data_IF_937208156292
#
_entry.id   IF_937208156292
#
_cell.length_a   1.000
_cell.length_b   1.000
_cell.length_c   1.000
_cell.angle_alpha   90.00
_cell.angle_beta   90.00
_cell.angle_gamma   90.00
#
_symmetry.space_group_name_H-M   'P 1'
#
loop_
_entity.id
_entity.type
_entity.pdbx_description
1 polymer ?
#
# COMPACT_ATOMS: atom_id res chain seq x y z
N UNK A 1 -13.60 12.41 -4.76
CA UNK A 1 -12.87 11.85 -3.26
C UNK A 1 -11.75 13.01 -2.87
N UNK A 2 -11.58 12.70 -1.39
CA UNK A 2 -10.80 13.39 -0.46
C UNK A 2 -8.80 12.72 -1.17
N UNK A 3 -7.91 14.15 -1.83
CA UNK A 3 -7.05 13.40 -2.35
C UNK A 3 -6.00 14.25 -1.84
N UNK A 4 -4.96 13.73 -1.10
CA UNK A 4 -3.81 14.38 -1.10
C UNK A 4 -2.59 14.11 -1.92
N UNK A 5 -1.83 15.52 -2.62
CA UNK A 5 -0.85 14.86 -3.84
C UNK A 5 0.41 14.79 -3.04
N UNK A 6 0.56 15.67 -1.54
CA UNK A 6 1.62 15.17 -1.33
C UNK A 6 2.03 13.63 -0.90
N UNK A 7 0.45 12.93 -0.42
CA UNK A 7 0.83 11.44 -0.26
C UNK A 7 0.28 10.75 -1.07
N UNK A 8 0.02 11.04 -2.50
CA UNK A 8 -0.50 10.26 -3.44
C UNK A 8 -1.74 9.50 -2.92
N UNK A 9 -2.49 10.14 -2.73
CA UNK A 9 -3.42 8.83 -2.26
C UNK A 9 -4.73 9.48 -1.31
N UNK A 10 -5.88 8.76 -1.89
CA UNK A 10 -7.38 8.99 -1.09
C UNK A 10 -7.31 8.49 0.17
N UNK A 11 -8.20 9.31 0.88
CA UNK A 11 -8.51 8.94 1.81
C UNK A 11 -10.50 9.51 2.36
N UNK A 12 -10.69 8.52 3.28
CA UNK A 12 -12.34 8.31 3.40
C UNK A 12 -12.48 9.42 4.60
N UNK A 13 -13.59 9.83 4.88
CA UNK A 13 -13.99 11.34 5.63
C UNK A 13 -13.91 10.95 7.02
N UNK A 14 -14.02 9.67 7.51
CA UNK A 14 -13.28 8.62 9.06
C UNK A 14 -11.71 9.22 8.79
N UNK A 15 -10.97 9.47 7.99
CA UNK A 15 -9.53 9.20 7.93
C UNK A 15 -9.00 10.89 8.09
N UNK A 16 -9.94 11.79 8.24
CA UNK A 16 -9.54 13.19 7.76
C UNK A 16 -10.05 13.82 9.50
N UNK A 17 -9.18 14.84 9.57
CA UNK A 17 -9.90 15.64 10.26
C UNK A 17 -10.34 16.89 9.73
N UNK A 18 -11.18 17.49 10.19
CA UNK A 18 -11.59 18.84 9.96
C UNK A 18 -11.62 19.94 10.80
N UNK A 19 -10.78 21.17 10.15
CA UNK A 19 -10.75 22.21 11.15
C UNK A 19 -11.26 23.38 10.20
N UNK A 20 -11.95 23.97 10.83
CA UNK A 20 -12.77 25.39 9.62
C UNK A 20 -13.45 24.58 8.64
N UNK A 21 -12.80 24.91 7.25
CA UNK A 21 -13.24 24.55 6.38
C UNK A 21 -11.44 23.68 5.70
N UNK A 22 -10.84 23.36 6.20
CA UNK A 22 -9.80 22.31 5.39
C UNK A 22 -9.75 20.71 6.24
N UNK A 23 -9.19 20.34 5.08
CA UNK A 23 -9.45 18.79 5.28
C UNK A 23 -7.95 18.37 5.34
N UNK A 24 -7.62 17.55 6.58
CA UNK A 24 -5.98 17.19 6.77
C UNK A 24 -6.70 15.55 6.94
N UNK A 25 -5.25 14.98 6.84
CA UNK A 25 -4.64 13.70 7.28
C UNK A 25 -4.51 13.90 8.86
N UNK A 26 -4.07 12.52 9.31
CA UNK A 26 -4.06 12.43 10.67
C UNK A 26 -2.42 13.27 10.93
N UNK A 27 -1.38 12.86 9.83
CA UNK A 27 -0.17 13.09 9.57
C UNK A 27 0.43 14.66 9.38
N UNK A 28 -0.99 15.29 9.20
CA UNK A 28 -1.18 16.70 8.69
C UNK A 28 -0.89 17.90 7.43
N UNK A 29 -1.07 16.28 6.20
CA UNK A 29 -1.27 16.31 5.01
C UNK A 29 -2.39 17.11 4.76
N UNK A 30 -2.73 18.35 3.91
CA UNK A 30 -3.69 18.27 2.96
C UNK A 30 -4.43 17.53 2.43
N UNK A 31 -5.78 17.74 2.26
CA UNK A 31 -6.41 16.83 0.90
C UNK A 31 -7.56 18.12 0.31
N UNK A 32 -7.74 17.94 -0.55
CA UNK A 32 -8.94 18.28 -1.24
C UNK A 32 -9.56 17.65 -1.95
N UNK A 33 -10.94 18.04 -2.13
CA UNK A 33 -11.79 17.57 -3.16
C UNK A 33 -11.56 17.13 -4.47
N UNK A 34 -11.57 16.19 -5.16
CA UNK A 34 -11.32 15.81 -6.49
C UNK A 34 -12.50 15.13 -7.06
N UNK A 35 -12.85 15.41 -8.46
CA UNK A 35 -13.63 14.67 -9.28
C UNK A 35 -13.01 14.22 -10.33
N UNK A 36 -12.94 13.01 -11.14
CA UNK A 36 -12.24 12.77 -12.24
C UNK A 36 -12.89 11.45 -12.49
N UNK A 37 -13.12 11.32 -14.03
CA UNK A 37 -13.08 9.75 -14.42
C UNK A 37 -11.91 9.10 -14.39
N UNK A 38 -12.36 7.67 -13.60
CA UNK A 38 -11.55 6.79 -13.31
C UNK A 38 -11.93 5.61 -13.47
N UNK A 39 -11.39 4.07 -13.93
CA UNK A 39 -11.59 3.28 -13.24
C UNK A 39 -11.18 2.53 -12.03
N UNK A 40 -12.25 1.53 -11.81
CA UNK A 40 -12.33 1.31 -10.20
C UNK A 40 -12.07 0.05 -10.14
N UNK A 41 -11.56 -0.66 -8.99
CA UNK A 41 -10.86 -1.71 -8.91
C UNK A 41 -12.13 -2.20 -7.81
N UNK A 42 -13.40 -3.11 -7.90
CA UNK A 42 -14.53 -3.32 -6.94
C UNK A 42 -13.68 -3.76 -5.81
N UNK A 43 -13.34 -3.49 -4.72
CA UNK A 43 -12.68 -3.94 -3.75
C UNK A 43 -13.65 -4.10 -2.41
N UNK A 44 -14.58 -3.35 -2.71
CA UNK A 44 -15.54 -3.57 -1.51
C UNK A 44 -16.12 -5.10 -1.33
N UNK A 45 -16.24 -5.84 -2.91
CA UNK A 45 -16.72 -7.44 -3.30
C UNK A 45 -15.42 -8.51 -2.51
N UNK A 46 -14.41 -7.93 -1.89
CA UNK A 46 -13.19 -8.51 -1.73
C UNK A 46 -13.51 -8.92 -0.08
N UNK A 47 -14.63 -7.70 0.77
CA UNK A 47 -14.34 -7.54 2.09
C UNK A 47 -14.31 -8.87 3.18
N UNK A 48 -15.36 -9.60 2.46
CA UNK A 48 -16.14 -10.55 3.10
C UNK A 48 -14.36 -11.80 2.76
N UNK A 49 -14.12 -12.28 1.85
CA UNK A 49 -13.12 -12.93 1.68
C UNK A 49 -11.58 -12.37 2.10
N UNK A 50 -11.51 -11.46 2.20
CA UNK A 50 -10.15 -10.79 3.01
C UNK A 50 -9.79 -11.20 4.36
N UNK A 51 -11.16 -11.04 5.32
CA UNK A 51 -11.90 -11.17 6.17
C UNK A 51 -11.87 -12.57 6.71
N UNK A 52 -12.21 -13.68 5.81
CA UNK A 52 -12.11 -14.88 5.99
C UNK A 52 -10.61 -15.76 6.19
N UNK A 53 -9.79 -14.89 4.81
CA UNK A 53 -8.38 -15.07 4.53
C UNK A 53 -7.74 -14.93 6.03
N UNK A 54 -7.76 -14.07 6.43
CA UNK A 54 -7.32 -13.19 7.53
C UNK A 54 -7.20 -14.44 9.00
N UNK A 55 -8.61 -14.83 8.92
CA UNK A 55 -9.12 -15.33 10.15
C UNK A 55 -8.23 -17.30 9.60
N UNK A 56 -8.21 -17.60 8.64
CA UNK A 56 -7.57 -18.97 8.25
C UNK A 56 -5.95 -18.55 8.44
N UNK A 57 -5.37 -17.38 8.44
CA UNK A 57 -3.99 -16.89 8.57
C UNK A 57 -3.60 -15.87 8.99
N UNK A 58 -3.55 -16.32 10.30
CA UNK A 58 -3.12 -15.32 11.22
C UNK A 58 -2.33 -14.88 11.53
N UNK A 59 -1.20 -15.45 11.21
CA UNK A 59 0.31 -14.82 10.64
C UNK A 59 0.66 -14.24 9.62
N UNK A 60 -0.34 -13.88 8.93
CA UNK A 60 -0.30 -13.03 7.26
C UNK A 60 0.12 -11.94 7.46
N UNK A 61 -0.52 -11.07 8.31
CA UNK A 61 0.50 -9.64 8.66
C UNK A 61 1.00 -9.76 10.03
N UNK A 62 2.02 -9.33 10.10
CA UNK A 62 2.87 -9.23 11.65
C UNK A 62 3.36 -7.62 11.66
N UNK A 63 3.64 -7.52 13.21
CA UNK A 63 2.97 -8.28 14.43
C UNK A 63 1.76 -8.19 13.97
N UNK A 64 1.09 -8.93 15.29
CA UNK A 64 -0.50 -8.86 16.06
C UNK A 64 -1.33 -7.75 15.17
N UNK A 65 -0.34 -6.75 16.32
CA UNK A 65 -1.30 -5.02 16.56
C UNK A 65 -1.73 -4.81 14.49
N UNK A 66 -0.59 -5.17 13.95
CA UNK A 66 -1.35 -4.74 12.89
C UNK A 66 -1.87 -5.58 11.96
N UNK A 67 -1.95 -6.81 12.15
CA UNK A 67 -3.42 -7.62 11.47
C UNK A 67 -4.35 -7.29 12.06
N UNK A 68 -4.77 -6.81 13.69
CA UNK A 68 -5.60 -6.25 14.46
C UNK A 68 -6.10 -5.06 13.56
N UNK A 69 -5.13 -3.77 13.53
CA UNK A 69 -5.34 -2.59 12.49
C UNK A 69 -6.02 -2.94 10.75
N UNK A 70 -5.10 -4.06 10.42
CA UNK A 70 -6.21 -4.00 8.82
C UNK A 70 -7.42 -5.04 9.66
N UNK A 71 -7.38 -5.81 10.19
CA UNK A 71 -8.54 -6.81 10.93
C UNK A 71 -10.21 -4.95 10.90
N UNK A 72 -9.43 -4.68 11.28
CA UNK A 72 -10.50 -3.53 11.87
C UNK A 72 -11.06 -2.71 10.93
N UNK A 73 -10.01 -2.21 9.80
CA UNK A 73 -10.16 -1.02 8.57
C UNK A 73 -11.05 -1.74 7.63
N UNK A 74 -10.76 -3.17 7.39
CA UNK A 74 -11.88 -3.95 6.85
C UNK A 74 -13.23 -4.27 7.34
N UNK A 75 -13.26 -4.59 8.62
CA UNK A 75 -14.83 -4.42 8.94
C UNK A 75 -15.58 -2.87 9.17
N UNK A 76 -14.36 -2.24 9.03
CA UNK A 76 -15.15 -0.74 8.65
C UNK A 76 -16.19 -0.60 7.62
N UNK A 77 -15.99 -1.69 6.30
CA UNK A 77 -16.45 -1.47 5.10
C UNK A 77 -15.18 -0.64 4.23
N UNK A 78 -15.11 -1.28 3.27
CA UNK A 78 -14.43 -0.88 1.95
C UNK A 78 -15.07 -0.41 1.13
N UNK A 79 -14.53 0.19 0.49
CA UNK A 79 -14.99 1.20 -0.97
C UNK A 79 -14.10 0.87 -1.64
N UNK A 80 -14.52 0.99 -3.51
CA UNK A 80 -14.28 0.65 -4.62
C UNK A 80 -12.80 1.51 -4.75
N UNK A 81 -12.01 0.94 -5.26
CA UNK A 81 -10.77 1.75 -5.41
C UNK A 81 -10.47 2.07 -6.65
N UNK A 82 -9.99 3.56 -6.68
CA UNK A 82 -9.80 4.08 -8.48
C UNK A 82 -8.31 3.62 -8.53
N UNK A 83 -8.29 3.30 -9.59
CA UNK A 83 -7.16 2.95 -9.90
C UNK A 83 -6.53 3.81 -10.88
N UNK A 84 -7.03 4.52 -11.54
CA UNK A 84 -6.41 5.52 -12.80
C UNK A 84 -6.42 6.72 -13.10
N UNK A 85 -6.00 7.81 -13.43
CA UNK A 85 -6.14 9.00 -13.51
C UNK A 85 -6.45 9.72 -14.22
N UNK A 86 -6.41 11.22 -15.02
CA UNK A 86 -6.60 11.52 -16.02
C UNK A 86 -5.87 12.85 -15.63
N UNK A 87 -5.72 13.19 -14.74
CA UNK A 87 -5.02 14.46 -14.08
C UNK A 87 -3.80 14.71 -14.08
N UNK A 88 -3.07 13.64 -14.74
CA UNK A 88 -2.15 14.01 -15.29
C UNK A 88 -1.19 12.83 -16.57
N UNK A 89 -0.15 13.17 -17.17
CA UNK A 89 0.17 12.50 -18.71
C UNK A 89 1.23 11.53 -18.57
N UNK A 90 1.72 11.34 -17.60
CA UNK A 90 2.78 10.96 -17.23
C UNK A 90 2.68 9.62 -16.20
N UNK A 91 3.27 8.64 -16.95
CA UNK A 91 3.29 6.54 -16.16
C UNK A 91 3.02 5.85 -16.97
N UNK A 92 2.46 4.65 -16.22
CA UNK A 92 2.12 3.58 -17.67
C UNK A 92 0.28 3.45 -17.89
N UNK A 93 0.30 3.77 -19.04
CA UNK A 93 -0.80 4.36 -19.69
C UNK A 93 -1.65 2.72 -19.32
N UNK A 94 -3.26 2.94 -19.17
CA UNK A 94 -4.21 1.95 -18.94
C UNK A 94 -4.48 1.49 -20.45
N UNK A 95 -4.58 0.28 -21.05
CA UNK A 95 -4.59 -0.39 -22.21
C UNK A 95 -5.74 0.56 -22.44
N UNK A 96 -6.15 0.49 -23.81
CA UNK A 96 -7.00 1.22 -24.85
C UNK A 96 -7.79 2.90 -24.07
N UNK A 97 -6.88 3.34 -23.52
CA UNK A 97 -7.34 4.46 -22.77
C UNK A 97 -6.52 6.24 -22.37
N UNK A 98 -6.98 6.66 -22.33
CA UNK A 98 -5.86 7.87 -21.73
C UNK A 98 -5.63 8.26 -20.74
N UNK A 99 -6.62 7.03 -19.71
CA UNK A 99 -6.08 7.42 -18.22
C UNK A 99 -4.61 6.50 -17.99
N UNK A 100 -3.72 6.95 -17.09
CA UNK A 100 -3.06 6.74 -16.28
C UNK A 100 -3.15 5.23 -15.26
N UNK A 101 -1.99 4.87 -15.07
CA UNK A 101 -2.47 3.74 -13.97
C UNK A 101 -2.11 4.48 -12.65
N UNK A 102 -2.99 4.55 -11.54
CA UNK A 102 -2.61 4.66 -10.06
C UNK A 102 -0.96 4.07 -9.88
N UNK A 103 -0.25 4.90 -9.32
CA UNK A 103 0.97 4.77 -8.46
C UNK A 103 1.22 3.26 -8.20
N UNK A 104 0.40 3.08 -7.15
CA UNK A 104 0.32 1.76 -6.48
C UNK A 104 -0.22 0.67 -7.11
N UNK A 105 -0.60 0.79 -8.12
CA UNK A 105 -1.17 -0.35 -9.22
C UNK A 105 0.35 -0.68 -9.99
N UNK A 106 1.26 0.22 -10.36
CA UNK A 106 2.36 -0.42 -10.77
C UNK A 106 3.61 -0.72 -9.22
N UNK A 107 3.51 0.21 -8.68
CA UNK A 107 4.28 -0.53 -7.81
C UNK A 107 4.18 -1.64 -6.87
N UNK A 108 2.84 -2.34 -6.96
CA UNK A 108 2.46 -3.68 -6.12
C UNK A 108 2.80 -4.76 -7.20
N UNK A 109 2.33 -4.13 -8.57
CA UNK A 109 2.63 -5.29 -9.68
C UNK A 109 4.16 -5.57 -9.53
N UNK A 110 4.77 -5.17 -9.26
CA UNK A 110 6.25 -5.04 -9.11
C UNK A 110 6.70 -6.04 -8.63
N UNK A 111 6.23 -6.77 -7.70
CA UNK A 111 6.41 -7.84 -7.12
C UNK A 111 6.03 -9.40 -7.87
N UNK A 112 5.31 -9.06 -8.96
CA UNK A 112 5.16 -10.16 -9.62
C UNK A 112 5.95 -10.15 -10.83
N UNK A 113 6.52 -8.56 -11.28
CA UNK A 113 7.64 -8.69 -12.32
C UNK A 113 8.89 -9.26 -11.81
N UNK A 114 9.21 -9.01 -10.62
CA UNK A 114 10.47 -9.65 -10.67
C UNK A 114 10.59 -11.37 -10.68
N UNK A 115 9.38 -11.96 -10.18
CA UNK A 115 9.45 -13.56 -10.22
C UNK A 115 9.28 -13.26 -11.61
N UNK A 116 8.94 -12.78 -12.34
CA UNK A 116 9.00 -12.67 -13.88
C UNK A 116 7.34 -13.19 -14.16
N UNK A 117 6.46 -12.40 -13.73
CA UNK A 117 4.86 -13.17 -14.10
C UNK A 117 4.86 -12.07 -15.82
N UNK A 118 3.42 -12.54 -16.97
CA UNK A 118 2.78 -13.72 -16.21
C UNK A 118 4.12 -15.43 -16.71
N UNK A 119 5.31 -15.85 -17.08
CA UNK A 119 5.77 -16.57 -17.14
C UNK A 119 6.56 -16.84 -16.08
N UNK A 120 6.50 -17.47 -14.90
CA UNK A 120 7.50 -18.01 -13.61
C UNK A 120 7.51 -19.19 -13.83
N UNK A 121 8.68 -19.43 -13.80
CA UNK A 121 9.00 -20.59 -13.34
C UNK A 121 9.06 -21.06 -11.67
N UNK A 122 9.02 -22.80 -11.96
CA UNK A 122 8.51 -23.29 -10.26
C UNK A 122 9.06 -22.86 -9.59
N UNK A 123 10.90 -22.64 -9.53
CA UNK A 123 11.60 -22.17 -8.78
C UNK A 123 11.51 -20.78 -8.23
N UNK A 124 11.36 -19.67 -8.95
CA UNK A 124 10.81 -18.54 -8.87
C UNK A 124 9.31 -18.53 -8.57
N UNK A 125 8.91 -19.67 -8.01
CA UNK A 125 7.27 -19.69 -7.97
C UNK A 125 7.25 -19.93 -6.29
N UNK A 126 8.42 -21.16 -5.88
CA UNK A 126 8.58 -21.27 -4.55
C UNK A 126 9.65 -20.17 -4.05
N UNK A 127 9.62 -19.36 -4.52
CA UNK A 127 10.65 -17.99 -3.80
C UNK A 127 9.31 -17.33 -3.40
N UNK A 128 8.06 -16.95 -4.07
CA UNK A 128 7.07 -16.53 -4.11
C UNK A 128 6.15 -16.87 -2.76
N UNK A 129 5.93 -18.13 -2.98
CA UNK A 129 5.27 -18.52 -2.13
C UNK A 129 6.18 -18.50 -0.26
N UNK A 130 7.32 -18.31 -0.24
CA UNK A 130 8.28 -18.33 0.79
C UNK A 130 8.23 -16.17 1.12
N UNK A 131 7.77 -15.70 0.01
CA UNK A 131 7.85 -14.32 -0.07
C UNK A 131 7.43 -13.50 0.87
N UNK A 132 8.55 -12.68 1.87
CA UNK A 132 7.73 -11.96 3.14
C UNK A 132 7.94 -10.49 2.56
N UNK A 133 6.76 -10.09 2.14
CA UNK A 133 7.28 -8.08 2.39
C UNK A 133 7.48 -7.53 3.59
N UNK A 134 8.89 -6.84 3.99
CA UNK A 134 8.91 -6.25 4.48
C UNK A 134 8.46 -4.79 4.73
N UNK A 135 8.02 -3.77 5.04
CA UNK A 135 7.02 -2.75 4.96
C UNK A 135 6.88 -1.64 5.83
N UNK A 136 7.25 -0.72 6.23
CA UNK A 136 6.85 0.48 6.64
C UNK A 136 5.14 0.45 7.17
N UNK A 137 4.77 0.49 8.54
CA UNK A 137 3.28 0.95 8.93
C UNK A 137 2.53 1.71 7.64
N UNK A 138 3.06 2.97 7.23
CA UNK A 138 2.50 3.77 6.13
C UNK A 138 2.02 3.43 5.25
N UNK A 139 2.48 2.78 5.09
CA UNK A 139 2.34 1.49 3.26
C UNK A 139 1.74 0.46 4.08
N UNK A 140 0.71 0.06 5.17
CA UNK A 140 0.14 -1.47 5.30
C UNK A 140 -0.75 -1.43 4.69
N UNK A 141 -2.06 -0.62 4.54
CA UNK A 141 -3.56 -0.74 3.28
C UNK A 141 -2.96 -1.42 2.36
N UNK A 142 -1.79 -0.39 1.67
CA UNK A 142 -1.69 -0.83 0.47
C UNK A 142 -1.09 -2.88 0.34
N UNK A 143 -0.48 -3.26 1.58
CA UNK A 143 0.22 -4.52 1.07
C UNK A 143 -0.50 -5.84 1.25
N UNK A 144 -1.49 -5.09 3.05
CA UNK A 144 -2.52 -6.04 3.73
C UNK A 144 -4.01 -6.30 2.92
N UNK A 145 -4.30 -5.23 2.28
CA UNK A 145 -5.56 -5.01 1.44
C UNK A 145 -5.94 -5.00 0.08
N UNK A 146 -5.60 -4.26 -0.17
CA UNK A 146 -5.33 -3.94 -1.85
C UNK A 146 -5.07 -4.99 -2.48
N UNK A 147 -3.29 -5.30 -2.14
CA UNK A 147 -2.20 -6.29 -2.60
C UNK A 147 -3.04 -7.28 -2.78
N UNK A 148 -3.55 -7.96 -1.93
CA UNK A 148 -4.26 -9.78 -1.44
C UNK A 148 -5.26 -9.62 -2.59
N UNK A 149 -5.70 -8.54 -2.15
CA UNK A 149 -7.39 -8.59 -3.41
C UNK A 149 -7.24 -8.54 -4.40
N UNK A 150 -5.93 -8.05 -5.18
CA UNK A 150 -5.97 -7.82 -6.20
C UNK A 150 -5.31 -9.36 -7.14
N UNK A 151 -4.46 -9.96 -6.03
CA UNK A 151 -3.82 -10.72 -6.08
C UNK A 151 -4.87 -12.29 -6.29
N UNK A 152 -5.90 -11.63 -5.67
CA UNK A 152 -7.03 -12.96 -5.78
C UNK A 152 -7.83 -12.71 -7.01
N UNK A 153 -8.18 -11.31 -7.42
CA UNK A 153 -8.66 -11.60 -8.00
C UNK A 153 -8.57 -11.69 -9.61
N UNK A 154 -7.29 -11.78 -10.12
CA UNK A 154 -6.12 -12.74 -11.20
C UNK A 154 -5.94 -14.37 -10.73
N UNK A 155 -6.83 -14.89 -9.61
CA UNK A 155 -6.51 -15.93 -8.95
C UNK A 155 -4.48 -16.85 -8.84
N UNK A 156 -4.05 -15.36 -8.41
CA UNK A 156 -2.40 -15.81 -8.05
C UNK A 156 -2.69 -15.80 -6.83
N UNK A 157 -1.15 -16.86 -6.34
CA UNK A 157 -1.27 -17.28 -4.96
C UNK A 157 -0.59 -15.67 -4.29
N UNK A 158 -0.71 -16.17 -2.70
CA UNK A 158 -0.48 -14.83 -2.06
C UNK A 158 0.74 -14.52 -1.54
N UNK A 159 1.50 -13.70 -0.87
CA UNK A 159 2.70 -13.93 -0.40
C UNK A 159 2.72 -14.94 1.02
N UNK A 160 3.62 -15.09 1.64
CA UNK A 160 3.42 -15.97 2.96
C UNK A 160 3.26 -14.93 4.40
N UNK A 161 3.94 -13.44 3.75
CA UNK A 161 3.49 -12.72 5.21
C UNK A 161 4.08 -11.21 4.62
N UNK A 162 3.00 -10.19 5.78
CA UNK A 162 3.46 -8.68 5.26
C UNK A 162 3.83 -8.51 6.90
N UNK A 163 4.94 -7.82 7.08
CA UNK A 163 5.58 -7.58 8.31
C UNK A 163 5.88 -5.96 8.21
N UNK A 164 5.05 -5.51 9.06
CA UNK A 164 4.95 -4.03 8.99
C UNK A 164 5.79 -3.60 10.08
N UNK A 165 7.05 -2.97 10.07
CA UNK A 165 7.63 -2.36 11.14
C UNK A 165 7.26 -0.48 11.30
N UNK A 166 7.29 -0.44 12.42
CA UNK A 166 7.56 1.10 13.20
C UNK A 166 8.31 1.84 12.24
N UNK A 167 8.07 3.22 12.36
CA UNK A 167 9.08 4.49 12.16
C UNK A 167 10.31 4.29 12.92
N UNK A 168 11.39 4.04 11.93
CA UNK A 168 13.17 4.47 12.26
C UNK A 168 13.10 5.93 12.86
N UNK A 169 14.07 6.28 13.81
CA UNK A 169 13.66 7.05 14.88
C UNK A 169 15.28 7.07 15.09
N UNK A 170 15.90 8.65 15.25
CA UNK A 170 17.15 8.86 15.92
C UNK A 170 16.79 10.12 16.52
N UNK A 171 17.02 9.79 18.07
CA UNK A 171 16.72 10.69 18.92
C UNK A 171 15.64 10.78 19.35
N UNK A 172 14.55 10.07 19.25
CA UNK A 172 13.15 10.02 19.47
C UNK A 172 12.55 10.30 18.26
N UNK A 173 13.04 11.15 17.20
CA UNK A 173 12.19 11.96 16.02
C UNK A 173 12.03 10.46 14.95
N UNK A 174 11.60 10.67 14.13
CA UNK A 174 11.30 10.39 13.21
C UNK A 174 12.35 10.10 11.42
N UNK A 175 13.05 9.61 11.24
CA UNK A 175 14.26 10.06 10.41
C UNK A 175 13.24 10.01 8.89
N UNK A 176 13.80 11.42 8.12
CA UNK A 176 13.26 11.28 7.06
C UNK A 176 14.29 12.72 6.38
N UNK A 177 14.11 12.68 5.08
CA UNK A 177 14.64 13.60 4.56
C UNK A 177 14.49 15.20 4.54
N UNK A 178 13.17 15.57 4.89
CA UNK A 178 12.54 16.72 5.22
C UNK A 178 12.63 17.23 6.25
N UNK A 179 13.36 16.56 7.71
CA UNK A 179 13.54 16.38 8.59
C UNK A 179 15.44 16.84 8.72
N UNK A 180 16.04 16.78 7.56
CA UNK A 180 17.48 16.65 8.10
C UNK A 180 18.39 15.51 8.65
N UNK A 181 17.09 15.08 9.51
CA UNK A 181 17.36 13.99 10.41
C UNK A 181 17.90 12.57 9.92
N UNK A 182 18.79 12.05 9.18
CA UNK A 182 18.63 11.55 7.98
C UNK A 182 19.92 10.41 8.32
N UNK A 183 20.42 9.37 8.23
CA UNK A 183 21.50 8.37 8.51
C UNK A 183 22.12 8.02 7.28
N UNK A 184 23.35 8.57 6.70
CA UNK A 184 23.89 7.87 5.34
C UNK A 184 24.25 6.72 5.58
N UNK A 185 23.84 5.42 5.16
CA UNK A 185 24.00 4.45 4.76
C UNK A 185 25.97 4.33 4.54
N UNK A 186 26.04 5.04 4.20
CA UNK A 186 27.96 4.81 3.91
C UNK A 186 28.58 5.00 5.45
N UNK A 187 28.32 5.88 6.11
CA UNK A 187 28.87 6.39 7.02
C UNK A 187 28.50 5.13 8.23
N UNK A 188 27.20 4.09 8.10
CA UNK A 188 27.42 3.59 9.02
C UNK A 188 28.40 2.21 8.64
N UNK A 189 28.19 1.63 7.38
CA UNK A 189 29.21 0.82 6.89
C UNK A 189 31.08 1.66 7.11
N UNK A 190 31.09 2.15 6.86
CA UNK A 190 32.54 3.16 7.94
C UNK A 190 32.68 2.71 9.25
N UNK A 191 31.64 2.90 9.75
CA UNK A 191 31.60 2.96 11.48
C UNK A 191 31.66 1.17 11.85
N UNK A 192 30.83 0.41 11.07
CA UNK A 192 30.29 -0.61 12.04
C UNK A 192 30.75 -1.83 11.05
N UNK A 193 31.12 -1.96 9.38
CA UNK A 193 31.43 -2.66 8.31
C UNK A 193 30.21 -3.30 7.85
N UNK A 194 30.43 -3.93 6.91
CA UNK A 194 29.50 -4.60 6.15
C UNK A 194 28.79 -5.85 7.17
#
# INVERSE_FOLDING_TARGET
GWYSVKDESYYQDKELIKTGDVYTTKDGSQVDWIEEDSFFFKLSEWQEKLLNFYEENPDFVMPKSRMNEVKSFVKGGLKDLSISRTSFNWGIKVPESDHIMYVWIDALTNYLTSIGYPNITDEKMEYWENCIHIIGKDILKFHAIYWPAMLMAINHALPKTIFAHGWWTNEGKKISKSSGNTIDPNQMIDKFGL
#
